data_IF_594445515622
#
_entry.id   IF_594445515622
#
_cell.length_a   1.000
_cell.length_b   1.000
_cell.length_c   1.000
_cell.angle_alpha   90.00
_cell.angle_beta   90.00
_cell.angle_gamma   90.00
#
_symmetry.space_group_name_H-M   'P 1'
#
loop_
_entity.id
_entity.type
_entity.pdbx_description
1 polymer ?
#
# COMPACT_ATOMS: atom_id res chain seq x y z
N UNK A 1 -3.58 -12.40 -18.41
CA UNK A 1 -4.63 -10.82 -18.59
C UNK A 1 -4.86 -11.52 -17.09
N UNK A 2 -5.50 -10.89 -15.89
CA UNK A 2 -6.21 -10.59 -15.09
C UNK A 2 -8.12 -10.86 -15.30
N UNK A 3 -8.79 -11.76 -14.79
CA UNK A 3 -9.95 -11.34 -14.74
C UNK A 3 -10.57 -10.18 -14.21
N UNK A 4 -11.11 -9.17 -15.05
CA UNK A 4 -10.93 -7.99 -13.95
C UNK A 4 -12.53 -8.06 -13.17
N UNK A 5 -13.68 -8.54 -13.26
CA UNK A 5 -14.51 -8.96 -12.70
C UNK A 5 -14.66 -9.74 -11.42
N UNK A 6 -13.65 -10.77 -11.60
CA UNK A 6 -13.07 -12.13 -10.49
C UNK A 6 -12.90 -10.87 -9.54
N UNK A 7 -11.60 -10.27 -9.92
CA UNK A 7 -10.58 -8.81 -9.39
C UNK A 7 -11.86 -8.46 -8.69
N UNK A 8 -12.76 -7.39 -9.01
CA UNK A 8 -13.58 -6.49 -8.50
C UNK A 8 -14.28 -7.00 -7.10
N UNK A 9 -14.75 -8.36 -7.53
CA UNK A 9 -15.54 -9.08 -6.74
C UNK A 9 -14.91 -9.51 -5.13
N UNK A 10 -13.04 -9.47 -5.86
CA UNK A 10 -12.60 -10.18 -3.99
C UNK A 10 -12.32 -8.89 -3.51
N UNK A 11 -12.15 -7.70 -3.75
CA UNK A 11 -11.49 -6.14 -3.31
C UNK A 11 -12.50 -5.88 -2.88
N UNK A 12 -13.81 -6.32 -3.21
CA UNK A 12 -15.11 -5.60 -2.37
C UNK A 12 -15.32 -6.45 -1.22
N UNK A 13 -15.03 -7.90 -1.34
CA UNK A 13 -15.54 -8.51 -0.17
C UNK A 13 -14.11 -8.37 0.80
N UNK A 14 -12.88 -8.48 0.36
CA UNK A 14 -12.04 -7.43 1.37
C UNK A 14 -11.58 -6.47 1.95
N UNK A 15 -12.67 -5.64 1.35
CA UNK A 15 -12.65 -4.25 2.20
C UNK A 15 -14.00 -4.23 3.03
N UNK A 16 -15.20 -5.06 2.43
CA UNK A 16 -16.21 -5.62 3.31
C UNK A 16 -15.69 -6.08 4.78
N UNK A 17 -14.94 -6.91 4.88
CA UNK A 17 -14.84 -7.90 5.65
C UNK A 17 -13.58 -6.58 6.81
N UNK A 18 -13.20 -5.60 6.33
CA UNK A 18 -12.12 -5.15 7.28
C UNK A 18 -12.76 -3.73 7.30
N UNK A 19 -14.33 -3.30 6.81
CA UNK A 19 -14.74 -2.52 7.23
C UNK A 19 -16.14 -2.01 8.22
N UNK A 20 -16.93 -3.70 7.39
CA UNK A 20 -18.35 -3.70 8.00
C UNK A 20 -18.45 -4.79 8.70
N UNK A 21 -17.64 -5.87 8.49
CA UNK A 21 -17.27 -6.91 9.48
C UNK A 21 -16.57 -7.04 10.38
N UNK A 22 -15.58 -6.18 10.48
CA UNK A 22 -13.78 -5.64 11.73
C UNK A 22 -14.33 -4.23 12.22
N UNK A 23 -14.59 -3.34 11.07
CA UNK A 23 -14.88 -1.60 11.64
C UNK A 23 -13.55 -1.33 11.53
N UNK A 24 -13.46 -0.31 12.93
CA UNK A 24 -12.45 0.22 13.12
C UNK A 24 -11.13 -0.49 13.72
N UNK A 25 -9.70 -0.30 12.97
CA UNK A 25 -9.02 -0.72 13.52
C UNK A 25 -7.46 0.08 14.52
N UNK A 26 -8.05 1.20 15.17
CA UNK A 26 -7.48 1.70 15.86
C UNK A 26 -6.68 1.44 16.81
N UNK A 27 -5.69 2.09 17.25
CA UNK A 27 -5.17 1.24 18.93
C UNK A 27 -6.18 1.88 19.92
N UNK A 28 -7.34 2.07 19.87
CA UNK A 28 -8.03 2.69 20.81
C UNK A 28 -9.44 1.65 20.63
N UNK A 29 -9.33 0.90 19.13
CA UNK A 29 -9.91 -0.45 18.92
C UNK A 29 -8.81 -1.66 18.80
N UNK A 30 -8.29 -2.14 19.49
CA UNK A 30 -7.30 -3.13 19.76
C UNK A 30 -7.67 -4.50 19.40
N UNK A 31 -9.43 -4.59 19.28
CA UNK A 31 -9.93 -6.13 18.99
C UNK A 31 -9.74 -6.55 17.27
N UNK A 32 -9.90 -5.09 16.24
CA UNK A 32 -10.45 -4.35 15.59
C UNK A 32 -9.28 -5.03 15.09
N UNK A 33 -7.89 -4.24 15.50
CA UNK A 33 -6.65 -4.38 15.19
C UNK A 33 -6.52 -5.89 14.65
N UNK A 34 -6.43 -7.03 16.02
CA UNK A 34 -6.19 -8.19 16.06
C UNK A 34 -6.99 -9.41 15.20
N UNK A 35 -8.18 -8.62 14.81
CA UNK A 35 -9.37 -9.72 13.98
C UNK A 35 -8.66 -8.89 12.59
N UNK A 36 -8.57 -7.84 12.30
CA UNK A 36 -7.40 -7.57 11.12
C UNK A 36 -6.28 -8.56 10.86
N UNK A 37 -5.24 -8.25 11.53
CA UNK A 37 -4.43 -9.32 11.76
C UNK A 37 -4.71 -10.72 11.30
N UNK A 38 -5.64 -11.10 11.97
CA UNK A 38 -5.92 -12.42 11.69
C UNK A 38 -6.40 -12.45 10.20
N UNK A 39 -7.00 -11.71 9.83
CA UNK A 39 -7.78 -12.19 8.33
C UNK A 39 -6.87 -11.95 7.28
N UNK A 40 -5.68 -10.97 7.61
CA UNK A 40 -4.40 -11.11 6.80
C UNK A 40 -3.74 -12.14 6.20
N UNK A 41 -3.60 -12.21 7.99
CA UNK A 41 -2.18 -14.27 8.03
C UNK A 41 -3.08 -15.25 7.14
N UNK A 42 -4.78 -15.35 7.73
CA UNK A 42 -5.43 -16.35 7.22
C UNK A 42 -5.52 -16.76 5.76
N UNK A 43 -5.76 -14.63 4.88
CA UNK A 43 -5.95 -14.93 3.50
C UNK A 43 -4.70 -15.20 2.92
N UNK A 44 -3.52 -14.71 3.11
CA UNK A 44 -1.70 -14.84 2.81
C UNK A 44 -1.90 -16.13 3.08
N UNK A 45 -2.21 -17.48 3.50
CA UNK A 45 -2.55 -18.94 3.73
C UNK A 45 -3.11 -19.17 3.19
N UNK A 46 -3.83 -19.17 2.71
CA UNK A 46 -5.04 -19.74 1.74
C UNK A 46 -4.18 -19.04 0.22
N UNK A 47 -3.90 -18.10 0.07
CA UNK A 47 -2.96 -17.97 -1.36
C UNK A 47 -1.78 -19.02 -1.08
N UNK A 48 -1.54 -19.41 -0.42
CA UNK A 48 -0.22 -20.79 -0.86
C UNK A 48 0.56 -19.93 -0.12
N UNK A 49 1.19 -18.76 0.24
CA UNK A 49 1.96 -17.87 0.83
C UNK A 49 2.74 -18.97 1.99
N UNK A 50 4.21 -18.74 2.09
CA UNK A 50 4.39 -18.64 3.62
C UNK A 50 4.58 -17.44 4.26
N UNK A 51 3.50 -17.55 5.41
CA UNK A 51 3.32 -16.33 6.09
C UNK A 51 3.71 -16.46 7.81
N UNK A 52 4.35 -15.56 8.68
CA UNK A 52 4.61 -15.33 9.78
C UNK A 52 4.32 -14.01 10.56
N UNK A 53 4.15 -14.08 11.64
CA UNK A 53 3.62 -12.47 12.38
C UNK A 53 5.49 -12.28 13.08
N UNK A 54 5.91 -10.94 12.89
CA UNK A 54 6.82 -9.91 13.45
C UNK A 54 5.90 -9.29 14.65
N UNK A 55 6.04 -10.29 15.69
CA UNK A 55 5.54 -9.60 16.85
C UNK A 55 6.24 -8.60 17.36
N UNK A 56 5.72 -7.41 18.19
CA UNK A 56 5.88 -6.63 19.21
C UNK A 56 4.89 -6.10 20.48
N UNK A 57 6.03 -5.67 21.78
CA UNK A 57 4.32 -4.66 22.15
C UNK A 57 4.58 -3.56 22.17
N UNK A 58 3.25 -2.90 22.43
CA UNK A 58 3.33 -1.69 22.19
C UNK A 58 1.92 -1.94 23.47
N UNK A 59 2.10 -0.48 24.48
CA UNK A 59 1.34 -0.19 25.64
C UNK A 59 1.38 -2.22 26.24
N UNK A 60 -0.21 -2.52 26.66
CA UNK A 60 -0.35 -3.76 27.38
C UNK A 60 -0.80 -4.56 25.79
N UNK A 61 0.03 -4.22 24.99
CA UNK A 61 -1.49 -4.71 23.92
C UNK A 61 0.35 -5.41 23.12
N UNK A 62 -0.22 -6.73 22.42
CA UNK A 62 0.54 -7.20 21.12
C UNK A 62 0.08 -7.15 19.74
N UNK A 63 1.28 -5.92 19.42
CA UNK A 63 1.26 -5.59 17.78
C UNK A 63 2.01 -6.72 16.61
N UNK A 64 1.97 -6.98 15.61
CA UNK A 64 2.53 -7.81 14.25
C UNK A 64 2.48 -7.35 13.24
N UNK A 65 3.23 -6.77 12.86
CA UNK A 65 4.00 -6.69 11.19
C UNK A 65 3.43 -8.25 10.68
N UNK A 66 2.65 -8.71 9.44
CA UNK A 66 2.17 -9.82 9.06
C UNK A 66 3.12 -9.68 7.70
N UNK A 67 3.42 -10.92 7.75
CA UNK A 67 4.89 -11.30 6.28
C UNK A 67 4.39 -12.27 5.87
N UNK A 68 4.38 -11.97 4.73
CA UNK A 68 4.35 -12.94 3.67
C UNK A 68 5.40 -13.77 2.23
N UNK A 69 5.62 -14.15 1.97
CA UNK A 69 6.61 -14.46 0.87
C UNK A 69 6.12 -15.47 0.02
N UNK A 70 6.20 -14.49 -1.72
CA UNK A 70 6.16 -15.32 -2.39
C UNK A 70 7.24 -15.51 -3.95
N UNK A 71 8.16 -16.67 -3.47
CA UNK A 71 9.71 -16.80 -4.22
C UNK A 71 9.26 -17.73 -4.77
N UNK A 72 9.98 -17.98 -5.62
CA UNK A 72 9.85 -19.10 -6.63
C UNK A 72 11.08 -19.92 -6.00
N UNK A 73 10.90 -21.95 -5.95
CA UNK A 73 11.69 -22.42 -4.88
C UNK A 73 13.45 -22.25 -5.86
N UNK A 74 14.11 -22.26 -5.12
CA UNK A 74 15.67 -22.40 -5.96
C UNK A 74 16.26 -20.85 -6.43
N UNK A 75 15.53 -19.53 -6.51
CA UNK A 75 15.72 -18.65 -7.17
C UNK A 75 16.27 -17.38 -6.62
N UNK A 76 17.11 -17.07 -7.35
CA UNK A 76 17.81 -15.48 -6.43
C UNK A 76 16.96 -14.22 -6.96
N UNK A 77 16.20 -14.22 -7.05
CA UNK A 77 15.15 -13.28 -7.90
C UNK A 77 15.47 -11.89 -6.97
N UNK A 78 15.35 -10.68 -7.80
CA UNK A 78 14.99 -9.64 -6.61
C UNK A 78 14.21 -9.30 -6.02
N UNK A 79 13.99 -9.04 -4.66
CA UNK A 79 13.08 -9.14 -3.69
C UNK A 79 12.76 -7.67 -3.84
N UNK A 80 11.30 -7.52 -4.18
CA UNK A 80 10.61 -6.66 -3.59
C UNK A 80 9.29 -6.30 -2.89
N UNK A 81 9.59 -4.96 -1.80
CA UNK A 81 8.76 -5.66 -0.75
C UNK A 81 7.22 -4.75 -0.56
N UNK A 82 6.31 -5.34 -0.71
CA UNK A 82 4.29 -4.28 -0.97
C UNK A 82 4.25 -4.52 0.31
N UNK A 83 4.05 -2.95 0.79
CA UNK A 83 3.92 -2.79 2.30
C UNK A 83 2.26 -2.01 2.09
N UNK A 84 1.47 -2.33 3.07
CA UNK A 84 0.48 -1.35 3.57
C UNK A 84 -0.02 -1.33 5.17
N UNK A 85 -0.08 -0.49 5.12
CA UNK A 85 -0.51 -0.53 6.85
C UNK A 85 -2.21 -1.23 7.11
N UNK A 86 -2.52 -1.77 8.33
CA UNK A 86 -4.13 -1.94 8.62
C UNK A 86 -5.00 -1.72 9.12
N UNK A 87 -4.05 -0.74 10.34
CA UNK A 87 -5.02 0.41 11.36
C UNK A 87 -5.67 1.13 10.18
N UNK A 88 -6.80 2.04 10.96
CA UNK A 88 -7.24 3.03 10.72
C UNK A 88 -7.70 4.25 11.81
N UNK A 89 -7.58 5.63 10.84
CA UNK A 89 -7.89 6.36 12.07
C UNK A 89 -8.96 6.31 13.29
N UNK A 90 -8.63 6.62 14.28
CA UNK A 90 -9.86 6.26 15.57
C UNK A 90 -11.16 7.57 15.19
N UNK A 91 -12.03 6.46 15.25
CA UNK A 91 -13.58 6.76 15.05
C UNK A 91 -13.93 6.62 13.36
N UNK A 92 -12.87 6.19 12.21
CA UNK A 92 -13.17 5.42 11.24
C UNK A 92 -13.76 4.43 10.91
N UNK A 93 -14.12 3.69 10.05
CA UNK A 93 -13.81 2.24 9.44
C UNK A 93 -12.51 2.42 8.28
N UNK A 94 -11.82 3.54 7.91
CA UNK A 94 -11.04 3.53 7.07
C UNK A 94 -10.76 3.30 5.22
N UNK A 95 -11.49 2.91 4.95
CA UNK A 95 -12.13 1.78 3.33
C UNK A 95 -11.08 2.26 2.68
N UNK A 96 -10.86 3.82 2.31
CA UNK A 96 -9.97 4.17 0.72
C UNK A 96 -8.51 4.26 2.20
N UNK A 97 -8.15 4.32 3.38
CA UNK A 97 -7.48 4.85 4.33
C UNK A 97 -7.47 3.46 5.88
N UNK A 98 -6.44 2.63 5.63
CA UNK A 98 -5.86 2.06 4.37
C UNK A 98 -6.37 0.37 3.83
N UNK A 99 -8.09 0.40 4.02
CA UNK A 99 -8.54 -0.93 3.66
C UNK A 99 -8.39 -1.65 2.49
N UNK A 100 -8.79 -0.27 1.24
CA UNK A 100 -8.46 -0.53 -0.45
C UNK A 100 -7.08 -0.69 -0.43
N UNK A 101 -5.97 -0.58 0.17
CA UNK A 101 -4.71 -0.84 0.49
C UNK A 101 -4.16 -2.58 0.52
N UNK A 102 -5.12 -2.45 1.49
CA UNK A 102 -4.72 -3.95 2.06
C UNK A 102 -5.30 -4.72 0.94
N UNK A 103 -7.07 -4.86 0.61
CA UNK A 103 -7.45 -5.52 -0.38
C UNK A 103 -6.80 -5.74 -1.93
N UNK A 104 -6.22 -4.64 -2.21
CA UNK A 104 -5.34 -4.58 -3.23
C UNK A 104 -4.26 -5.73 -3.33
N UNK A 105 -3.19 -5.38 -1.74
CA UNK A 105 -2.12 -6.25 -1.60
C UNK A 105 -2.67 -7.79 -1.61
N UNK A 106 -3.58 -8.09 -0.84
CA UNK A 106 -3.94 -9.18 -0.63
C UNK A 106 -4.44 -9.89 -1.43
N UNK A 107 -4.98 -9.19 -2.56
CA UNK A 107 -5.54 -10.01 -4.30
C UNK A 107 -4.62 -10.07 -5.06
N UNK A 108 -3.36 -9.34 -5.28
CA UNK A 108 -1.78 -9.17 -5.57
C UNK A 108 -1.58 -10.37 -5.31
N UNK A 109 -1.23 -10.42 -3.84
CA UNK A 109 -0.73 -12.11 -3.32
C UNK A 109 -1.25 -13.24 -3.61
N UNK A 110 -2.52 -12.92 -3.95
CA UNK A 110 -3.70 -14.52 -4.26
C UNK A 110 -3.08 -14.77 -5.77
N UNK A 111 -2.76 -13.42 -6.46
CA UNK A 111 -2.57 -13.98 -7.99
C UNK A 111 -0.93 -14.00 -8.57
N UNK A 112 -0.44 -13.76 -7.74
CA UNK A 112 1.22 -14.10 -7.36
C UNK A 112 1.38 -15.93 -6.73
N UNK A 113 0.48 -15.98 -5.96
CA UNK A 113 0.67 -17.26 -5.32
C UNK A 113 -0.13 -18.95 -6.24
N UNK A 114 -0.32 -17.89 -6.98
CA UNK A 114 -0.84 -18.90 -8.54
C UNK A 114 0.50 -19.61 -9.29
N UNK A 115 0.86 -20.92 -9.65
CA UNK A 115 1.72 -20.88 -10.24
C UNK A 115 2.02 -19.81 -11.73
N UNK A 116 2.79 -18.95 -11.82
CA UNK A 116 3.56 -18.23 -12.71
C UNK A 116 4.62 -18.03 -12.52
N UNK A 117 5.09 -17.86 -13.76
CA UNK A 117 6.79 -17.65 -14.10
C UNK A 117 6.62 -15.98 -13.95
N UNK A 118 7.88 -15.73 -12.34
CA UNK A 118 7.94 -14.38 -12.06
C UNK A 118 9.47 -14.09 -12.32
N UNK A 119 9.76 -12.95 -12.56
CA UNK A 119 10.56 -12.37 -13.00
C UNK A 119 11.27 -11.34 -11.75
N UNK A 120 10.35 -11.46 -10.63
CA UNK A 120 10.78 -10.85 -9.64
C UNK A 120 10.36 -11.40 -8.35
N UNK A 121 11.06 -11.66 -6.63
CA UNK A 121 10.16 -11.93 -6.09
C UNK A 121 9.75 -11.15 -5.13
N UNK A 122 8.43 -11.78 -4.41
CA UNK A 122 7.56 -10.65 -3.87
C UNK A 122 7.95 -10.68 -2.39
N UNK A 123 7.43 -9.89 -1.33
CA UNK A 123 7.38 -10.08 -0.08
C UNK A 123 6.17 -8.78 0.40
N UNK A 124 5.22 -9.46 1.02
CA UNK A 124 4.09 -8.79 1.09
C UNK A 124 4.24 -8.55 2.80
N UNK A 125 4.25 -7.08 3.33
CA UNK A 125 4.47 -7.01 4.71
C UNK A 125 2.96 -6.23 4.82
N UNK A 126 2.07 -6.18 5.75
CA UNK A 126 1.19 -5.67 6.07
C UNK A 126 1.56 -4.71 7.50
N UNK A 127 1.34 -3.69 7.74
CA UNK A 127 2.10 -3.31 8.78
C UNK A 127 0.89 -2.36 9.83
N UNK A 128 0.69 -2.35 11.24
CA UNK A 128 -0.03 -1.73 12.27
C UNK A 128 0.48 -0.17 12.29
N UNK A 129 -0.16 0.28 13.51
CA UNK A 129 -0.06 1.54 13.83
C UNK A 129 1.08 2.78 12.74
N UNK A 130 0.55 2.60 11.81
CA UNK A 130 0.67 3.80 11.17
C UNK A 130 -0.20 5.34 11.07
N UNK A 131 -1.16 5.34 11.74
CA UNK A 131 -2.14 6.43 11.74
C UNK A 131 -1.44 6.91 13.60
N UNK A 132 -2.30 8.15 13.76
CA UNK A 132 -2.13 8.88 14.95
C UNK A 132 -2.88 8.09 15.85
N UNK A 133 -2.09 7.96 17.45
CA UNK A 133 -0.95 8.73 17.49
C UNK A 133 0.22 8.48 17.83
N UNK A 134 0.45 7.17 16.81
CA UNK A 134 1.25 6.30 16.79
C UNK A 134 2.34 7.01 15.47
N UNK A 135 1.75 7.42 14.60
CA UNK A 135 2.19 8.07 13.44
C UNK A 135 3.62 8.42 13.67
N UNK A 136 4.81 8.56 12.95
CA UNK A 136 6.38 8.83 12.89
C UNK A 136 7.09 8.44 14.58
N UNK A 137 6.38 7.63 15.52
CA UNK A 137 6.95 7.13 16.68
C UNK A 137 7.76 5.75 16.22
N UNK A 138 8.61 5.28 17.08
CA UNK A 138 9.30 3.99 16.59
C UNK A 138 8.87 2.83 16.94
N UNK A 139 6.78 3.45 17.49
CA UNK A 139 6.21 2.38 17.91
C UNK A 139 5.50 1.56 16.22
N UNK A 140 5.44 2.22 15.53
CA UNK A 140 4.74 2.34 14.11
C UNK A 140 5.50 1.17 12.70
N UNK A 141 4.63 -0.06 13.01
CA UNK A 141 5.17 -1.08 12.30
C UNK A 141 5.94 -0.71 11.24
N UNK A 142 5.60 -0.60 9.94
CA UNK A 142 7.17 0.10 9.30
C UNK A 142 8.35 0.46 9.72
N UNK A 143 8.26 1.14 10.48
CA UNK A 143 9.83 1.86 11.67
C UNK A 143 10.32 0.52 11.99
N UNK A 144 9.81 0.00 12.77
CA UNK A 144 10.25 -1.39 13.21
C UNK A 144 10.98 -2.16 12.29
N UNK A 145 9.72 -2.79 11.11
CA UNK A 145 10.29 -3.34 10.34
C UNK A 145 11.38 -3.36 9.72
N UNK A 146 11.51 -1.91 9.23
CA UNK A 146 12.76 -1.10 8.50
C UNK A 146 14.08 -0.86 9.02
N UNK A 147 13.83 -0.41 10.42
CA UNK A 147 15.40 -0.67 11.07
C UNK A 147 15.69 -2.33 11.38
N UNK A 148 14.66 -3.42 11.69
CA UNK A 148 15.33 -4.53 11.98
C UNK A 148 16.10 -5.11 10.45
N UNK A 149 15.29 -5.06 9.51
CA UNK A 149 15.67 -5.28 8.34
C UNK A 149 17.22 -4.69 7.84
N UNK A 150 17.61 -3.73 8.43
CA UNK A 150 18.42 -2.81 8.07
C UNK A 150 19.58 -3.14 9.09
N UNK A 151 19.49 -3.61 10.34
CA UNK A 151 20.04 -4.51 11.16
C UNK A 151 20.39 -5.91 10.76
N UNK A 152 19.83 -6.45 10.37
CA UNK A 152 20.01 -8.06 9.99
C UNK A 152 20.89 -7.75 8.34
N UNK A 153 21.24 -6.46 7.94
CA UNK A 153 22.05 -6.40 6.66
C UNK A 153 21.26 -7.10 5.30
N UNK A 154 19.73 -6.67 5.35
CA UNK A 154 18.63 -7.68 4.14
C UNK A 154 18.50 -6.67 3.34
N UNK A 155 18.73 -7.39 2.18
CA UNK A 155 18.74 -6.99 0.74
C UNK A 155 17.40 -6.93 0.34
N UNK A 156 16.57 -5.39 0.05
CA UNK A 156 15.83 -5.46 -0.12
C UNK A 156 15.91 -4.67 -1.85
N UNK A 157 15.77 -5.00 -2.74
CA UNK A 157 15.71 -4.50 -4.29
C UNK A 157 14.89 -2.90 -4.40
N UNK A 158 13.58 -3.07 -3.78
CA UNK A 158 12.94 -1.95 -3.21
C UNK A 158 11.63 -2.51 -2.41
N UNK A 159 10.95 -1.80 -1.55
CA UNK A 159 9.71 -0.93 -1.34
C UNK A 159 8.74 -0.85 -2.07
N UNK A 160 7.51 -1.02 -2.07
CA UNK A 160 6.27 -0.37 -3.09
C UNK A 160 5.35 0.07 -1.77
N UNK A 161 4.94 0.66 -1.12
CA UNK A 161 4.21 1.12 -0.41
C UNK A 161 2.75 1.27 -1.20
N UNK A 162 1.54 0.77 -0.87
CA UNK A 162 0.02 1.45 -0.94
C UNK A 162 -0.70 2.00 0.12
N UNK A 163 -1.16 3.35 -0.17
CA UNK A 163 -0.88 4.33 0.57
C UNK A 163 -2.48 5.31 -0.19
N UNK A 164 -3.84 4.67 0.24
CA UNK A 164 -5.21 5.16 -0.42
C UNK A 164 -5.03 4.66 -2.07
N UNK A 165 -5.81 3.79 -2.26
CA UNK A 165 -5.58 3.27 -3.72
C UNK A 165 -7.14 3.13 -4.31
N UNK A 166 -7.90 3.57 -3.89
CA UNK A 166 -9.48 3.48 -3.84
C UNK A 166 -10.25 4.67 -4.61
N UNK A 167 -9.82 5.96 -3.89
CA UNK A 167 -10.72 7.27 -4.51
C UNK A 167 -10.58 7.39 -6.04
N UNK A 168 -11.75 7.71 -6.53
CA UNK A 168 -11.04 8.18 -8.41
C UNK A 168 -12.27 9.40 -8.29
N UNK A 169 -12.06 10.89 -8.87
CA UNK A 169 -12.89 11.76 -8.84
C UNK A 169 -12.77 12.68 -10.50
N UNK A 170 -14.24 12.37 -11.20
CA UNK A 170 -14.05 12.80 -12.39
C UNK A 170 -14.38 14.33 -12.43
N UNK A 171 -15.02 15.11 -11.67
CA UNK A 171 -15.32 16.36 -11.62
C UNK A 171 -13.85 17.45 -11.98
N UNK A 172 -13.99 18.50 -12.46
CA UNK A 172 -12.77 19.49 -12.73
C UNK A 172 -12.84 20.28 -12.33
N UNK A 173 -11.01 20.34 -11.52
CA UNK A 173 -11.01 20.58 -10.38
C UNK A 173 -10.94 20.19 -8.85
N UNK A 174 -11.18 18.76 -8.88
CA UNK A 174 -11.45 17.66 -7.96
C UNK A 174 -10.32 17.09 -7.26
N UNK A 175 -8.71 17.59 -8.06
CA UNK A 175 -7.67 17.15 -7.88
C UNK A 175 -6.66 18.40 -7.25
N UNK A 176 -6.02 18.18 -5.89
CA UNK A 176 -5.80 19.36 -5.25
C UNK A 176 -4.03 18.62 -5.69
N UNK A 177 -3.33 19.86 -5.63
CA UNK A 177 -1.59 19.44 -5.65
C UNK A 177 -0.92 20.03 -4.35
N UNK A 178 0.17 19.94 -3.72
CA UNK A 178 1.11 20.59 -2.93
C UNK A 178 1.82 22.17 -3.40
N UNK A 179 2.07 22.09 -4.56
CA UNK A 179 2.31 23.21 -5.19
C UNK A 179 1.50 23.82 -6.16
N UNK A 180 1.13 25.04 -6.24
CA UNK A 180 -0.04 25.79 -6.95
C UNK A 180 0.94 25.80 -8.54
N UNK A 181 1.96 25.65 -8.82
CA UNK A 181 2.66 25.51 -10.04
C UNK A 181 2.92 24.01 -10.62
N UNK A 182 1.82 23.04 -9.69
CA UNK A 182 1.61 21.83 -10.55
C UNK A 182 0.29 21.27 -11.33
N UNK A 183 -0.68 22.62 -11.16
CA UNK A 183 -1.90 22.75 -11.97
C UNK A 183 -1.80 22.98 -13.61
N UNK A 184 -0.17 23.44 -13.74
CA UNK A 184 -0.09 23.78 -15.50
C UNK A 184 -0.18 22.76 -16.42
N UNK A 185 0.59 21.23 -15.20
CA UNK A 185 1.50 20.17 -15.91
C UNK A 185 0.62 18.77 -15.60
N UNK A 186 0.02 18.70 -15.03
CA UNK A 186 -1.16 18.00 -13.97
C UNK A 186 -2.20 17.81 -13.92
N UNK A 187 -3.03 16.11 -14.76
CA UNK A 187 -4.37 16.24 -14.60
C UNK A 187 -5.22 17.37 -13.34
N UNK A 188 -6.23 17.79 -13.84
CA UNK A 188 -7.15 18.22 -13.07
C UNK A 188 -8.18 17.83 -12.42
N UNK A 189 -8.50 16.08 -12.80
CA UNK A 189 -9.72 15.58 -12.27
C UNK A 189 -8.79 14.07 -11.64
N UNK A 190 -8.93 13.08 -10.80
CA UNK A 190 -8.79 12.09 -10.44
C UNK A 190 -9.20 10.98 -10.47
N UNK A 191 -8.55 10.51 -12.19
CA UNK A 191 -8.47 9.10 -12.46
C UNK A 191 -7.43 8.35 -12.62
N UNK A 192 -6.13 8.90 -11.93
CA UNK A 192 -4.76 8.11 -12.51
C UNK A 192 -4.08 7.89 -10.86
N UNK A 193 -3.31 7.12 -11.17
CA UNK A 193 -2.24 6.78 -9.88
C UNK A 193 -0.79 7.05 -9.46
N UNK A 194 -0.73 7.65 -8.94
CA UNK A 194 0.92 8.65 -8.11
C UNK A 194 1.68 7.32 -7.99
N UNK A 195 2.84 7.48 -8.86
CA UNK A 195 4.06 7.05 -8.01
C UNK A 195 4.96 7.75 -7.55
N UNK A 196 5.54 8.16 -6.33
CA UNK A 196 6.05 8.77 -5.29
C UNK A 196 7.32 8.63 -4.89
N UNK A 197 8.25 8.76 -5.41
CA UNK A 197 9.95 8.18 -5.09
C UNK A 197 10.55 9.98 -4.58
N UNK A 198 11.76 9.50 -3.87
CA UNK A 198 13.10 10.03 -4.07
C UNK A 198 13.90 9.84 -4.93
N UNK A 199 14.92 10.98 -4.84
CA UNK A 199 16.04 10.54 -6.01
C UNK A 199 16.91 9.16 -5.73
N UNK A 200 17.13 8.29 -5.02
CA UNK A 200 17.28 6.95 -4.90
C UNK A 200 16.62 5.83 -4.86
N UNK A 201 15.42 6.41 -4.97
CA UNK A 201 14.26 5.80 -5.44
C UNK A 201 13.83 5.66 -7.20
N UNK A 202 14.52 6.52 -7.92
CA UNK A 202 14.23 7.17 -9.24
C UNK A 202 14.22 5.67 -9.87
N UNK A 203 15.18 4.64 -9.99
CA UNK A 203 15.37 3.51 -10.56
C UNK A 203 13.86 2.56 -10.34
N UNK A 204 13.56 2.66 -9.10
CA UNK A 204 12.44 1.02 -8.58
C UNK A 204 11.07 2.33 -9.46
N UNK A 205 11.19 3.88 -8.91
CA UNK A 205 10.12 4.59 -9.68
C UNK A 205 10.08 4.17 -11.47
N UNK A 206 11.11 4.56 -12.41
CA UNK A 206 11.09 3.98 -13.77
C UNK A 206 10.78 2.78 -14.26
N UNK A 207 11.17 1.63 -13.26
CA UNK A 207 10.34 0.24 -13.61
C UNK A 207 9.08 0.70 -13.49
N UNK A 208 8.64 0.65 -12.11
CA UNK A 208 7.12 0.83 -11.85
C UNK A 208 6.09 1.11 -13.31
N UNK A 209 6.61 2.59 -13.43
CA UNK A 209 6.03 3.40 -14.39
C UNK A 209 6.29 2.90 -16.16
N UNK A 210 7.17 2.19 -16.66
CA UNK A 210 7.43 1.16 -17.57
C UNK A 210 6.40 0.42 -17.46
N UNK A 211 6.29 -0.93 -16.19
CA UNK A 211 5.19 -1.63 -16.07
C UNK A 211 3.84 -1.38 -16.48
N UNK A 212 3.67 -0.01 -15.62
CA UNK A 212 2.08 0.34 -15.63
C UNK A 212 1.90 0.72 -16.77
N UNK A 213 2.19 1.30 -17.90
CA UNK A 213 2.42 2.16 -19.12
C UNK A 213 1.72 0.74 -20.49
N UNK A 214 1.88 -0.21 -19.59
CA UNK A 214 1.28 -1.40 -20.53
C UNK A 214 -0.26 -1.56 -19.91
N UNK A 215 -0.78 -1.18 -18.70
CA UNK A 215 -2.31 -0.76 -18.54
C UNK A 215 -2.48 0.19 -19.08
N UNK A 216 -2.92 0.68 -20.07
CA UNK A 216 -3.89 1.70 -20.26
C UNK A 216 -4.94 2.56 -19.85
N UNK A 217 -5.50 1.12 -19.04
CA UNK A 217 -6.52 1.64 -18.40
C UNK A 217 -6.55 2.23 -17.13
N UNK A 218 -5.17 2.29 -16.73
CA UNK A 218 -4.83 2.85 -15.16
C UNK A 218 -3.71 4.24 -15.69
N UNK A 219 -3.64 4.98 -15.65
CA UNK A 219 -3.05 6.05 -16.32
C UNK A 219 -1.94 6.49 -15.37
N UNK A 220 -0.56 6.37 -15.15
CA UNK A 220 0.07 6.24 -14.03
C UNK A 220 1.17 7.75 -13.96
N UNK A 221 1.42 8.71 -12.82
CA UNK A 221 2.20 9.21 -13.03
C UNK A 221 3.44 9.27 -12.17
N UNK A 222 4.37 9.65 -12.40
CA UNK A 222 5.73 9.66 -11.67
C UNK A 222 5.92 11.15 -10.93
N UNK A 223 5.97 10.91 -9.61
CA UNK A 223 6.98 12.02 -8.94
C UNK A 223 7.93 11.86 -8.18
N UNK A 224 9.10 12.37 -8.71
CA UNK A 224 10.54 12.14 -7.52
C UNK A 224 10.63 13.56 -7.06
N UNK A 225 10.71 13.58 -5.59
CA UNK A 225 11.00 14.00 -4.33
C UNK A 225 12.18 14.54 -4.06
N UNK A 226 12.91 16.14 -4.16
CA UNK A 226 14.19 15.94 -3.36
C UNK A 226 14.53 15.92 -2.42
N UNK A 227 15.60 15.86 -1.51
CA UNK A 227 16.18 15.51 -0.32
C UNK A 227 14.92 14.66 0.60
N UNK A 228 15.12 13.37 0.17
CA UNK A 228 14.33 12.41 0.71
C UNK A 228 12.73 13.05 1.57
N UNK A 229 12.75 13.71 0.98
CA UNK A 229 11.02 14.45 1.03
C UNK A 229 10.94 15.43 2.03
N UNK A 230 12.22 15.97 2.76
CA UNK A 230 11.26 16.72 3.71
C UNK A 230 10.99 18.37 3.13
N UNK A 231 11.46 18.66 2.61
CA UNK A 231 11.11 19.92 2.20
C UNK A 231 9.24 19.95 1.72
N UNK A 232 8.86 18.83 1.24
CA UNK A 232 7.09 18.28 1.35
C UNK A 232 6.97 17.20 2.10
N UNK A 233 6.58 18.07 3.47
CA UNK A 233 6.43 16.73 4.81
C UNK A 233 4.85 16.06 4.31
N UNK A 234 4.12 16.74 3.14
CA UNK A 234 3.23 15.87 2.93
C UNK A 234 3.17 14.49 1.90
N UNK A 235 4.39 14.39 1.21
CA UNK A 235 4.91 13.20 1.15
C UNK A 235 5.41 12.07 1.44
N UNK A 236 5.70 11.83 2.89
CA UNK A 236 6.39 11.32 4.10
C UNK A 236 5.43 10.84 4.97
N UNK A 237 4.23 11.01 4.57
CA UNK A 237 2.97 10.78 5.85
C UNK A 237 2.34 9.27 5.03
N UNK A 238 3.53 8.50 5.15
CA UNK A 238 3.15 7.02 4.79
C UNK A 238 4.87 5.99 5.34
N UNK A 239 4.17 4.57 5.68
CA UNK A 239 5.45 3.72 5.73
C UNK A 239 6.59 3.73 4.65
N UNK A 240 6.77 4.24 3.18
CA UNK A 240 8.05 4.25 2.97
C UNK A 240 8.71 5.45 3.37
N UNK A 241 8.21 6.55 4.22
CA UNK A 241 9.31 7.26 4.74
C UNK A 241 10.26 6.22 5.72
N UNK A 242 9.92 5.28 6.21
CA UNK A 242 10.64 4.32 7.25
C UNK A 242 11.36 3.94 6.60
N UNK A 243 11.18 3.13 5.25
CA UNK A 243 12.37 2.84 4.42
C UNK A 243 13.52 3.67 3.92
N UNK A 244 12.67 4.80 3.34
CA UNK A 244 13.74 5.99 3.34
C UNK A 244 14.92 6.55 4.56
N UNK A 245 14.55 6.66 5.53
CA UNK A 245 14.84 6.81 6.82
C UNK A 245 16.48 5.69 7.01
N UNK A 246 15.71 4.23 6.43
CA UNK A 246 16.95 3.35 6.82
C UNK A 246 17.86 2.96 5.36
N UNK A 247 17.66 4.22 4.81
CA UNK A 247 18.51 3.79 3.32
C UNK A 247 17.78 2.70 2.03
N UNK A 248 16.77 2.36 2.28
CA UNK A 248 16.24 1.39 1.09
C UNK A 248 15.85 2.42 -0.22
N UNK A 249 15.33 1.75 -0.82
CA UNK A 249 14.55 2.34 -2.28
C UNK A 249 13.57 2.43 -1.97
N UNK A 250 12.48 3.36 -1.53
CA UNK A 250 11.29 2.50 -1.85
C UNK A 250 10.02 3.87 -2.49
N UNK A 251 8.85 3.59 -2.85
CA UNK A 251 8.06 4.82 -3.44
C UNK A 251 6.57 4.48 -2.84
N UNK A 252 5.81 5.26 -3.02
CA UNK A 252 4.44 5.51 -2.58
C UNK A 252 3.95 5.10 -3.85
N UNK A 253 3.18 4.41 -3.65
CA UNK A 253 1.76 4.25 -4.76
C UNK A 253 0.19 5.17 -4.09
N UNK A 254 -0.59 5.83 -5.20
CA UNK A 254 -1.52 6.40 -4.19
C UNK A 254 -2.58 7.28 -5.01
N UNK A 255 -3.36 7.25 -4.67
CA UNK A 255 -4.64 8.00 -5.11
C UNK A 255 -4.73 9.69 -5.09
N UNK A 256 -3.46 9.45 -4.29
CA UNK A 256 -2.76 10.95 -3.87
C UNK A 256 -3.93 11.32 -2.29
N UNK A 257 -4.33 11.00 -1.81
CA UNK A 257 -5.06 11.18 -0.25
C UNK A 257 -5.84 12.42 -0.05
N UNK A 258 -5.63 13.06 0.96
CA UNK A 258 -6.24 14.17 0.75
C UNK A 258 -6.17 15.48 0.23
N UNK A 259 -5.48 15.24 -1.33
CA UNK A 259 -5.36 16.14 -2.46
C UNK A 259 -6.64 15.90 -2.84
N UNK A 260 -7.27 14.75 -2.82
CA UNK A 260 -8.14 14.05 -3.58
C UNK A 260 -9.50 13.71 -2.91
N UNK A 261 -9.15 12.83 -2.16
CA UNK A 261 -10.04 11.97 -1.42
C UNK A 261 -11.16 13.51 -0.27
N UNK A 262 -12.37 13.63 0.00
CA UNK A 262 -12.46 14.73 0.92
C UNK A 262 -13.22 13.67 2.22
N UNK A 263 -13.12 12.84 2.10
CA UNK A 263 -13.53 11.32 3.09
C UNK A 263 -11.99 10.99 4.45
N UNK A 264 -11.23 12.04 3.61
CA UNK A 264 -9.45 11.43 4.42
C UNK A 264 -9.88 11.80 5.85
N UNK A 265 -9.87 10.55 6.97
CA UNK A 265 -9.80 11.01 8.16
C UNK A 265 -10.81 11.36 8.69
N UNK A 266 -12.00 10.39 7.51
CA UNK A 266 -13.81 11.05 8.25
C UNK A 266 -14.17 9.97 8.22
N UNK A 267 -15.52 10.08 9.08
CA UNK A 267 -16.72 8.69 9.08
C UNK A 267 -17.54 8.21 7.87
N UNK A 268 -16.88 9.10 7.12
CA UNK A 268 -17.26 9.17 5.49
C UNK A 268 -16.61 8.43 4.12
N UNK A 269 -15.32 7.92 5.08
CA UNK A 269 -14.27 7.07 4.15
C UNK A 269 -15.45 5.86 4.63
N UNK A 270 -16.30 5.08 3.21
CA UNK A 270 -16.73 4.20 3.42
C UNK A 270 -16.37 3.37 2.22
N UNK A 271 -16.63 1.98 2.48
CA UNK A 271 -16.60 1.36 0.83
C UNK A 271 -17.10 1.78 -0.48
N UNK A 272 -18.33 2.59 0.23
CA UNK A 272 -19.37 2.79 -1.36
C UNK A 272 -18.29 4.42 -1.71
N UNK A 273 -17.95 4.62 -1.55
CA UNK A 273 -16.79 6.11 -2.20
C UNK A 273 -15.92 5.39 -2.66
N UNK A 274 -15.53 3.79 -2.85
CA UNK A 274 -14.20 3.16 -3.72
C UNK A 274 -14.88 3.33 -4.72
N UNK A 275 -13.82 2.98 -5.81
CA UNK A 275 -14.02 2.62 -7.09
C UNK A 275 -12.98 1.41 -7.53
N UNK A 276 -14.02 0.02 -7.38
CA UNK A 276 -13.19 -0.77 -7.34
C UNK A 276 -12.87 -1.46 -8.71
N UNK A 277 -13.05 -0.62 -10.17
CA UNK A 277 -12.36 -0.64 -11.16
C UNK A 277 -10.78 -0.43 -11.34
N UNK A 278 -10.95 0.75 -10.71
CA UNK A 278 -9.60 1.73 -10.58
C UNK A 278 -8.29 0.41 -10.01
N UNK A 279 -8.77 0.12 -8.68
CA UNK A 279 -8.01 -1.05 -7.83
C UNK A 279 -8.16 -2.35 -8.48
N UNK A 280 -9.36 -2.76 -8.99
CA UNK A 280 -8.59 -4.14 -9.85
C UNK A 280 -7.29 -3.85 -10.87
N UNK A 281 -7.72 -2.85 -11.59
CA UNK A 281 -6.32 -2.02 -12.74
C UNK A 281 -5.14 -1.80 -12.29
N UNK A 282 -5.37 -1.26 -10.71
CA UNK A 282 -3.98 -1.64 -9.95
C UNK A 282 -3.25 -2.61 -9.41
N UNK A 283 -4.06 -3.82 -9.65
CA UNK A 283 -3.75 -5.22 -9.42
C UNK A 283 -3.08 -5.65 -10.23
N UNK A 284 -3.42 -5.56 -11.89
CA UNK A 284 -3.21 -5.79 -12.95
C UNK A 284 -1.93 -4.91 -13.26
N UNK A 285 -1.56 -3.80 -13.11
CA UNK A 285 -0.63 -2.97 -13.37
C UNK A 285 0.60 -3.62 -12.52
N UNK A 286 0.24 -3.80 -10.84
CA UNK A 286 1.31 -4.71 -10.33
C UNK A 286 2.06 -5.86 -10.50
N UNK A 287 0.61 -6.68 -11.34
CA UNK A 287 1.35 -8.13 -11.98
C UNK A 287 2.10 -7.80 -12.92
N UNK A 288 1.81 -6.86 -13.76
CA UNK A 288 2.82 -6.60 -15.00
C UNK A 288 3.78 -5.97 -14.35
N UNK A 289 4.35 -5.56 -13.36
CA UNK A 289 5.37 -5.60 -12.81
C UNK A 289 6.41 -6.70 -12.54
N UNK A 290 5.51 -7.52 -11.71
CA UNK A 290 5.87 -9.09 -11.05
C UNK A 290 6.68 -9.74 -12.14
N UNK A 291 5.49 -10.29 -13.54
CA UNK A 291 5.52 -11.38 -14.16
C UNK A 291 7.11 -10.46 -15.06
N UNK A 292 7.16 -9.15 -15.36
CA UNK A 292 8.59 -8.34 -16.42
C UNK A 292 9.81 -9.10 -15.97
#
# INVERSE_FOLDING_TARGET
>A
MLNIDDTIYRLKQHVAVLTKEIGERSVFAPRGLKLAADYIETTYRASGLKCRREEYTYHDGTMANIVAEASPPGTSLPIYLIGAHYDSVAGTVGADDNASAIAVQLELARQIGKPCRMGRAARFVSFPLEEPPVFGTPHMGSRRYAAAARKRGERIDGMICLEMVGYTCREPGCQDYPFPLMFLGYPKTGTFITVVGNYSSRPLTQKLIAAFRKNRELPAIPLTIPLGGYLVPAVRLSDHASFWDNGYRAVMITDTAFFRNPNYHLATDTMETLDFRFMAELVESLMLFFLA
#
